data_IF_953240203115
#
_entry.id   IF_953240203115
#
_cell.length_a   1.000
_cell.length_b   1.000
_cell.length_c   1.000
_cell.angle_alpha   90.00
_cell.angle_beta   90.00
_cell.angle_gamma   90.00
#
_symmetry.space_group_name_H-M   'P 1'
#
loop_
_entity.id
_entity.type
_entity.pdbx_description
1 polymer ?
#
# COMPACT_ATOMS: atom_id res chain seq x y z
N UNK A 1 10.05 -5.96 -1.39
CA UNK A 1 9.88 -7.50 -0.87
C UNK A 1 9.65 -8.83 -2.16
N UNK A 2 8.89 -8.22 -3.04
CA UNK A 2 8.59 -9.29 -4.34
C UNK A 2 9.30 -9.34 -5.32
N UNK A 3 10.68 -7.80 -5.55
CA UNK A 3 11.74 -8.42 -6.52
C UNK A 3 12.48 -9.21 -6.60
N UNK A 4 13.06 -9.39 -5.38
CA UNK A 4 14.09 -10.40 -4.98
C UNK A 4 13.67 -12.13 -5.90
N UNK A 5 12.46 -12.46 -5.35
CA UNK A 5 11.82 -13.49 -5.94
C UNK A 5 11.72 -13.87 -7.51
N UNK A 6 12.46 -15.36 -7.50
CA UNK A 6 12.20 -15.80 -8.95
C UNK A 6 10.33 -15.67 -9.03
N UNK A 7 10.00 -15.91 -10.14
CA UNK A 7 8.69 -16.04 -10.40
C UNK A 7 7.83 -17.06 -9.90
N UNK A 8 8.72 -18.54 -10.02
CA UNK A 8 7.99 -19.47 -8.95
C UNK A 8 7.80 -19.38 -7.73
N UNK A 9 8.94 -18.83 -6.74
CA UNK A 9 8.53 -18.25 -5.51
C UNK A 9 7.84 -17.46 -5.58
N UNK A 10 7.22 -16.46 -6.15
CA UNK A 10 6.25 -15.62 -6.19
C UNK A 10 4.73 -16.27 -6.35
N UNK A 11 4.84 -17.29 -7.18
CA UNK A 11 3.44 -17.91 -7.16
C UNK A 11 3.52 -18.97 -6.13
N UNK A 12 4.34 -19.12 -5.64
CA UNK A 12 3.69 -20.03 -3.71
C UNK A 12 3.54 -19.33 -3.29
N UNK A 13 4.17 -17.49 -3.00
CA UNK A 13 2.93 -16.51 -2.67
C UNK A 13 1.55 -16.43 -2.38
N UNK A 14 1.71 -17.00 -3.99
CA UNK A 14 -0.07 -16.54 -4.17
C UNK A 14 -0.31 -17.63 -3.92
N UNK A 15 -0.41 -19.14 -3.64
CA UNK A 15 -0.60 -20.30 -3.67
C UNK A 15 -0.83 -20.22 -1.69
N UNK A 16 -0.20 -19.44 -1.13
CA UNK A 16 -0.19 -19.42 0.47
C UNK A 16 -1.31 -18.69 0.49
N UNK A 17 -1.31 -17.60 0.30
CA UNK A 17 -2.42 -16.81 -0.07
C UNK A 17 -3.66 -17.44 0.22
N UNK A 18 -3.74 -18.23 -0.94
CA UNK A 18 -5.07 -19.21 -1.30
C UNK A 18 -5.38 -19.86 -0.26
N UNK A 19 -3.99 -20.74 0.41
CA UNK A 19 -4.47 -21.98 1.12
C UNK A 19 -5.02 -21.05 2.55
N UNK A 20 -4.82 -20.04 3.10
CA UNK A 20 -5.06 -19.52 4.25
C UNK A 20 -6.37 -18.52 4.66
N UNK A 21 -6.78 -18.70 2.63
CA UNK A 21 -8.04 -17.80 2.87
C UNK A 21 -9.37 -18.38 3.47
N UNK A 22 -9.83 -19.42 4.17
CA UNK A 22 -10.44 -20.07 4.92
C UNK A 22 -10.60 -19.74 6.41
N UNK A 23 -9.20 -19.75 6.66
CA UNK A 23 -8.98 -19.80 8.29
C UNK A 23 -9.04 -17.95 7.84
N UNK A 24 -8.16 -17.14 7.46
CA UNK A 24 -8.56 -15.93 7.54
C UNK A 24 -9.82 -15.35 7.77
N UNK A 25 -10.86 -16.21 6.93
CA UNK A 25 -12.38 -15.42 6.76
C UNK A 25 -12.60 -16.36 8.11
N UNK A 26 -12.44 -17.22 8.55
CA UNK A 26 -12.81 -17.68 10.30
C UNK A 26 -12.57 -16.69 11.32
N UNK A 27 -10.98 -16.30 11.35
CA UNK A 27 -10.82 -15.09 12.33
C UNK A 27 -11.75 -13.88 12.11
N UNK A 28 -11.88 -13.76 10.75
CA UNK A 28 -12.78 -12.39 10.57
C UNK A 28 -14.16 -12.67 11.24
N UNK A 29 -14.61 -13.52 10.80
CA UNK A 29 -16.44 -13.82 11.48
C UNK A 29 -16.01 -14.43 13.21
N UNK A 30 -15.47 -14.75 13.51
CA UNK A 30 -15.05 -15.07 14.90
C UNK A 30 -15.23 -13.71 15.55
N UNK A 31 -14.05 -12.61 14.93
CA UNK A 31 -14.14 -11.48 15.94
C UNK A 31 -15.30 -10.49 15.47
N UNK A 32 -15.79 -10.18 14.55
CA UNK A 32 -17.07 -10.15 14.41
C UNK A 32 -18.50 -10.29 15.14
N UNK A 33 -18.53 -12.11 15.32
CA UNK A 33 -19.15 -12.81 16.44
C UNK A 33 -19.19 -11.54 17.70
N UNK A 34 -18.00 -12.02 18.38
CA UNK A 34 -17.10 -11.56 19.77
C UNK A 34 -17.56 -10.39 19.65
N UNK A 35 -17.71 -9.13 18.99
CA UNK A 35 -17.31 -7.75 18.64
C UNK A 35 -18.82 -6.89 18.29
N UNK A 36 -19.71 -8.02 18.29
CA UNK A 36 -21.22 -7.32 17.59
C UNK A 36 -20.83 -6.92 16.24
N UNK A 37 -20.21 -7.43 15.50
CA UNK A 37 -20.17 -6.79 14.02
C UNK A 37 -21.03 -7.28 13.10
N UNK A 38 -20.95 -7.12 12.16
CA UNK A 38 -22.15 -7.16 10.85
C UNK A 38 -22.40 -8.68 10.40
N UNK A 39 -21.78 -9.83 10.95
CA UNK A 39 -21.81 -10.93 10.27
C UNK A 39 -23.09 -11.29 9.12
N UNK A 40 -24.43 -10.89 9.80
CA UNK A 40 -25.46 -11.26 9.43
C UNK A 40 -25.75 -10.62 8.15
N UNK A 41 -24.80 -9.77 7.75
CA UNK A 41 -24.87 -8.88 6.35
C UNK A 41 -23.63 -9.24 5.61
N UNK A 42 -23.39 -10.12 5.61
CA UNK A 42 -21.91 -10.20 5.06
C UNK A 42 -22.27 -11.30 3.98
N UNK A 43 -22.65 -10.72 2.68
CA UNK A 43 -23.30 -11.25 1.35
C UNK A 43 -22.47 -11.53 0.06
N UNK A 44 -21.26 -10.79 0.68
CA UNK A 44 -19.78 -10.96 -0.67
C UNK A 44 -20.96 -9.87 -1.64
N UNK A 45 -21.66 -8.96 -1.72
CA UNK A 45 -22.23 -7.75 -2.15
C UNK A 45 -20.96 -6.59 -1.92
N UNK A 46 -20.94 -5.74 -2.90
CA UNK A 46 -20.75 -4.31 -3.00
C UNK A 46 -21.13 -3.70 -1.67
N UNK A 47 -22.44 -3.89 -1.33
CA UNK A 47 -23.29 -2.96 -0.43
C UNK A 47 -22.74 -3.32 1.11
N UNK A 48 -22.48 -4.80 1.18
CA UNK A 48 -21.67 -5.34 2.41
C UNK A 48 -20.69 -4.67 2.84
N UNK A 49 -20.00 -4.63 2.25
CA UNK A 49 -18.50 -3.80 2.48
C UNK A 49 -18.33 -2.47 2.77
N UNK A 50 -20.13 -2.03 3.24
CA UNK A 50 -19.90 -0.59 3.75
C UNK A 50 -20.44 -1.12 5.53
N UNK A 51 -21.16 -1.64 5.85
CA UNK A 51 -21.18 -1.98 7.17
C UNK A 51 -19.83 -2.99 7.77
N UNK A 52 -18.91 -3.46 6.77
CA UNK A 52 -17.99 -4.42 7.14
C UNK A 52 -16.75 -3.28 7.31
N UNK A 53 -16.65 -2.20 6.71
CA UNK A 53 -15.62 -0.94 6.87
C UNK A 53 -16.29 0.10 8.14
N UNK A 54 -17.12 0.20 8.09
CA UNK A 54 -18.11 0.95 9.64
C UNK A 54 -17.34 0.46 10.52
N UNK A 55 -17.79 -0.87 10.81
CA UNK A 55 -17.37 -1.81 11.74
C UNK A 55 -15.75 -2.34 12.18
N UNK A 56 -15.34 -2.36 11.22
CA UNK A 56 -13.42 -2.63 10.72
C UNK A 56 -12.91 -1.12 11.35
N UNK A 57 -13.30 0.28 11.14
CA UNK A 57 -13.00 1.48 11.90
C UNK A 57 -13.19 1.66 13.24
N UNK A 58 -14.21 1.16 13.55
CA UNK A 58 -14.70 1.07 15.23
C UNK A 58 -12.89 0.27 15.68
N UNK A 59 -13.36 -1.16 15.21
CA UNK A 59 -12.12 -1.86 15.92
C UNK A 59 -10.78 -0.75 16.10
N UNK A 60 -10.66 -0.26 14.85
CA UNK A 60 -9.13 0.14 15.00
C UNK A 60 -8.98 1.41 15.87
N UNK A 61 -10.16 2.36 15.86
CA UNK A 61 -10.30 3.36 16.99
C UNK A 61 -10.22 2.61 18.47
N UNK A 62 -10.76 1.29 18.79
CA UNK A 62 -10.86 0.85 19.87
C UNK A 62 -9.37 0.21 20.28
N UNK A 63 -8.46 0.11 19.37
CA UNK A 63 -7.14 -0.65 19.39
C UNK A 63 -7.36 -2.13 18.85
N UNK A 64 -7.94 -2.81 18.28
CA UNK A 64 -8.33 -4.21 17.91
C UNK A 64 -8.25 -5.31 18.61
N UNK A 65 -9.27 -6.15 18.62
CA UNK A 65 -9.21 -7.12 19.72
C UNK A 65 -8.22 -8.33 20.10
N UNK A 66 -8.04 -8.84 21.20
CA UNK A 66 -6.87 -9.69 21.11
C UNK A 66 -7.32 -10.63 19.56
N UNK A 67 -6.56 -11.56 19.37
CA UNK A 67 -6.51 -12.47 18.51
C UNK A 67 -5.48 -13.36 18.09
N UNK A 68 -5.56 -14.71 17.71
CA UNK A 68 -4.33 -15.44 18.09
C UNK A 68 -3.19 -15.08 17.36
N UNK A 69 -1.98 -14.47 17.94
CA UNK A 69 -1.15 -13.74 16.93
C UNK A 69 0.18 -14.80 16.79
N UNK A 70 0.31 -16.30 17.15
CA UNK A 70 1.47 -16.91 16.88
C UNK A 70 1.15 -17.92 15.64
N UNK A 71 0.11 -17.47 14.44
CA UNK A 71 0.13 -17.70 13.11
C UNK A 71 0.63 -16.50 12.53
N UNK A 72 1.95 -16.46 11.74
CA UNK A 72 2.49 -15.16 11.09
C UNK A 72 1.22 -14.60 9.94
N UNK A 73 1.66 -13.66 9.97
CA UNK A 73 0.60 -12.56 8.80
C UNK A 73 1.56 -12.73 7.40
N UNK A 74 0.93 -12.35 6.49
CA UNK A 74 1.69 -12.16 5.28
C UNK A 74 2.62 -10.91 5.64
N UNK A 75 2.18 -9.61 6.31
CA UNK A 75 2.75 -7.95 7.02
C UNK A 75 3.69 -8.62 8.16
N UNK A 76 4.47 -10.18 8.29
CA UNK A 76 4.99 -10.30 9.46
C UNK A 76 6.91 -9.99 9.23
N UNK A 77 6.78 -9.34 7.97
CA UNK A 77 8.27 -9.09 7.34
C UNK A 77 8.00 -7.79 7.87
N UNK A 78 7.61 -7.09 7.27
CA UNK A 78 6.82 -5.66 7.72
C UNK A 78 7.39 -5.36 8.99
N UNK A 79 6.07 -5.83 10.15
CA UNK A 79 6.58 -5.45 10.92
C UNK A 79 7.19 -5.62 11.93
N UNK A 80 8.26 -7.02 11.39
CA UNK A 80 9.58 -7.17 12.28
C UNK A 80 10.59 -6.14 11.67
N UNK A 81 10.21 -5.21 10.60
CA UNK A 81 11.45 -4.23 10.29
C UNK A 81 11.20 -3.04 10.27
N UNK A 82 9.82 -2.60 10.32
CA UNK A 82 9.86 -1.65 10.72
C UNK A 82 8.51 -0.94 11.76
N UNK A 83 8.49 -2.13 13.03
CA UNK A 83 7.43 -1.98 13.96
C UNK A 83 8.34 -1.97 14.98
N UNK A 84 8.43 -0.63 16.42
CA UNK A 84 8.81 -0.87 17.33
C UNK A 84 8.49 -1.92 18.28
N UNK A 85 9.52 -2.49 18.83
CA UNK A 85 8.92 -4.17 19.75
C UNK A 85 7.38 -4.19 20.85
N UNK A 86 7.32 -2.87 21.02
CA UNK A 86 6.23 -2.11 22.05
C UNK A 86 4.89 -2.34 21.18
N UNK A 87 4.88 -2.55 19.77
CA UNK A 87 3.65 -1.75 19.50
C UNK A 87 3.51 -2.62 18.40
N UNK A 88 4.79 -4.27 18.11
CA UNK A 88 4.40 -5.12 17.35
C UNK A 88 3.62 -6.29 17.94
N UNK A 89 2.95 -6.26 19.14
CA UNK A 89 1.98 -7.13 19.18
C UNK A 89 0.66 -6.40 18.24
N UNK A 90 0.07 -5.09 18.66
CA UNK A 90 -1.27 -4.30 18.13
C UNK A 90 -0.90 -4.49 16.70
N UNK A 91 0.27 -4.12 16.00
CA UNK A 91 0.33 -4.22 14.60
C UNK A 91 0.20 -5.76 13.79
N UNK A 92 0.25 -6.56 14.63
CA UNK A 92 -0.22 -8.01 14.17
C UNK A 92 -1.24 -8.22 14.47
N UNK A 93 -2.27 -8.03 15.50
CA UNK A 93 -3.66 -8.10 15.49
C UNK A 93 -3.99 -7.52 13.98
N UNK A 94 -3.96 -6.43 13.86
CA UNK A 94 -4.33 -5.16 12.55
C UNK A 94 -4.30 -6.02 11.15
N UNK A 95 -2.31 -6.64 11.00
CA UNK A 95 -2.42 -7.01 10.04
C UNK A 95 -3.06 -8.33 10.14
N UNK A 96 -3.26 -9.36 10.71
CA UNK A 96 -4.35 -10.36 10.60
C UNK A 96 -6.01 -10.08 10.60
N UNK A 97 -6.41 -9.08 10.90
CA UNK A 97 -7.40 -8.83 10.36
C UNK A 97 -7.56 -8.00 8.61
N UNK A 98 -6.14 -7.48 8.80
CA UNK A 98 -6.30 -7.13 7.37
C UNK A 98 -6.25 -8.16 6.28
N UNK A 99 -5.86 -8.98 6.62
CA UNK A 99 -6.25 -10.46 5.92
C UNK A 99 -7.21 -10.61 5.77
N UNK A 100 -7.70 -11.10 6.54
CA UNK A 100 -9.32 -11.48 7.10
C UNK A 100 -10.28 -10.02 6.04
N UNK A 101 -10.00 -9.08 6.23
CA UNK A 101 -10.45 -8.39 4.94
C UNK A 101 -9.88 -8.30 3.80
N UNK A 102 -8.90 -8.40 3.24
CA UNK A 102 -8.61 -9.17 1.78
C UNK A 102 -9.25 -10.19 1.38
N UNK A 103 -9.26 -11.08 2.07
CA UNK A 103 -9.85 -12.17 1.76
C UNK A 103 -11.80 -11.73 1.48
N UNK A 104 -12.09 -11.08 2.36
CA UNK A 104 -13.72 -10.82 1.73
C UNK A 104 -13.76 -9.66 1.12
N UNK A 105 -12.82 -8.82 0.60
CA UNK A 105 -12.87 -8.88 -0.60
C UNK A 105 -12.70 -9.18 -1.71
N UNK A 106 -11.70 -10.12 -1.97
CA UNK A 106 -11.57 -10.92 -2.36
C UNK A 106 -13.25 -11.84 -2.79
N UNK A 107 -13.91 -12.17 -2.05
CA UNK A 107 -15.34 -13.23 -2.05
C UNK A 107 -16.30 -11.99 -2.61
N UNK A 108 -16.39 -10.68 -2.64
CA UNK A 108 -16.88 -9.53 -2.50
C UNK A 108 -16.71 -9.57 -4.12
N UNK A 109 -15.47 -9.77 -5.24
CA UNK A 109 -15.15 -9.19 -6.10
C UNK A 109 -15.54 -10.28 -7.27
N UNK A 110 -14.88 -11.78 -6.40
CA UNK A 110 -15.33 -13.41 -7.32
C UNK A 110 -16.96 -13.03 -7.52
N UNK A 111 -17.38 -12.71 -6.46
CA UNK A 111 -19.34 -12.61 -6.50
C UNK A 111 -20.11 -11.88 -7.88
N UNK A 112 -19.12 -10.67 -8.14
CA UNK A 112 -18.95 -9.60 -9.14
C UNK A 112 -18.51 -10.17 -10.46
N UNK A 113 -17.39 -10.66 -10.36
CA UNK A 113 -16.73 -11.08 -11.46
C UNK A 113 -16.14 -12.48 -11.24
N UNK A 114 -17.06 -13.73 -11.84
CA UNK A 114 -16.51 -14.98 -11.64
C UNK A 114 -15.03 -15.75 -11.88
N UNK A 115 -14.95 -14.62 -12.76
CA UNK A 115 -13.46 -14.61 -13.57
C UNK A 115 -12.46 -14.35 -12.91
N UNK A 116 -12.79 -13.82 -11.65
CA UNK A 116 -11.58 -13.23 -11.00
C UNK A 116 -10.93 -14.14 -9.92
N UNK A 117 -9.24 -14.05 -10.57
CA UNK A 117 -8.75 -14.90 -9.59
C UNK A 117 -7.26 -14.52 -9.34
N UNK A 118 -6.36 -14.65 -7.56
CA UNK A 118 -5.16 -14.42 -7.97
C UNK A 118 -4.06 -14.50 -8.77
N UNK A 119 -3.58 -13.72 -9.32
CA UNK A 119 -2.41 -13.81 -10.47
C UNK A 119 -1.01 -12.65 -9.95
N UNK A 120 -0.14 -12.86 -10.34
CA UNK A 120 1.03 -11.64 -10.53
C UNK A 120 1.49 -10.58 -10.99
N UNK A 121 1.37 -9.47 -10.67
CA UNK A 121 1.46 -8.45 -11.34
C UNK A 121 2.50 -8.26 -11.62
N UNK A 122 3.11 -8.09 -13.34
CA UNK A 122 3.99 -8.65 -14.07
C UNK A 122 4.24 -7.07 -15.05
N UNK A 123 5.51 -6.48 -14.26
CA UNK A 123 5.67 -5.02 -14.93
C UNK A 123 6.52 -5.35 -16.72
N UNK A 124 5.98 -4.83 -17.34
CA UNK A 124 6.73 -4.90 -18.77
C UNK A 124 7.73 -3.92 -18.49
N UNK A 125 9.12 -4.20 -18.89
CA UNK A 125 10.29 -3.26 -18.96
C UNK A 125 11.42 -3.52 -18.22
N UNK A 126 12.71 -2.64 -18.21
CA UNK A 126 13.77 -2.66 -17.67
C UNK A 126 13.88 -2.58 -16.51
N UNK A 127 13.31 -1.32 -15.81
CA UNK A 127 13.48 -1.20 -14.14
C UNK A 127 12.13 -1.89 -13.79
N UNK A 128 12.09 -2.46 -12.95
CA UNK A 128 11.30 -3.17 -11.96
C UNK A 128 11.00 -2.42 -10.80
N UNK A 129 9.72 -2.04 -10.19
CA UNK A 129 8.82 -1.51 -9.44
C UNK A 129 8.71 -2.27 -8.21
N UNK A 130 9.18 -1.82 -6.85
CA UNK A 130 8.80 -3.00 -5.60
C UNK A 130 7.51 -3.76 -6.40
N UNK A 131 6.31 -3.22 -6.76
CA UNK A 131 5.45 -3.82 -6.78
C UNK A 131 5.57 -5.41 -7.66
N UNK A 132 6.72 -5.42 -8.93
CA UNK A 132 6.65 -6.77 -9.46
C UNK A 132 6.86 -7.83 -9.02
N UNK A 133 5.67 -8.55 -9.36
CA UNK A 133 5.45 -9.76 -8.94
C UNK A 133 4.60 -9.92 -7.90
N UNK A 134 4.06 -8.94 -7.61
CA UNK A 134 2.77 -7.96 -6.05
C UNK A 134 1.90 -9.45 -6.26
N UNK A 135 1.51 -10.26 -5.32
CA UNK A 135 -0.01 -10.72 -5.70
C UNK A 135 -1.56 -9.93 -6.02
N UNK A 136 -1.98 -9.91 -6.99
CA UNK A 136 -3.00 -9.26 -7.05
C UNK A 136 -4.11 -10.11 -7.58
N UNK A 137 -5.73 -9.40 -8.14
CA UNK A 137 -6.42 -10.26 -8.08
C UNK A 137 -6.19 -9.70 -9.29
N UNK A 138 -6.33 -10.82 -10.34
CA UNK A 138 -6.68 -9.99 -12.09
C UNK A 138 -8.49 -10.77 -12.46
N UNK A 139 -8.79 -9.46 -12.79
CA UNK A 139 -10.27 -9.55 -13.44
C UNK A 139 -10.70 -10.04 -15.06
N UNK A 140 -11.59 -10.39 -15.12
CA UNK A 140 -11.68 -11.22 -16.26
C UNK A 140 -11.58 -9.86 -18.18
N UNK A 141 -11.30 -8.96 -17.41
CA UNK A 141 -11.41 -7.70 -18.44
C UNK A 141 -10.21 -7.59 -18.39
N UNK A 142 -8.84 -8.03 -17.95
CA UNK A 142 -7.60 -8.29 -17.85
C UNK A 142 -6.63 -6.94 -16.73
N UNK A 143 -8.21 -6.70 -16.18
CA UNK A 143 -7.43 -5.46 -15.29
C UNK A 143 -7.05 -5.80 -13.80
N UNK A 144 -6.47 -5.17 -12.45
CA UNK A 144 -6.20 -6.15 -11.54
C UNK A 144 -6.14 -4.65 -10.54
N UNK A 145 -6.57 -5.73 -9.14
CA UNK A 145 -6.57 -4.82 -7.69
C UNK A 145 -5.77 -5.32 -6.89
N UNK A 146 -4.77 -4.24 -6.06
CA UNK A 146 -4.00 -5.45 -5.36
C UNK A 146 -4.47 -4.89 -4.28
N UNK A 147 -5.14 -6.04 -3.46
CA UNK A 147 -5.70 -6.38 -2.40
C UNK A 147 -4.57 -6.68 -1.27
N UNK A 148 -3.22 -6.75 -1.55
CA UNK A 148 -2.20 -7.29 -1.10
C UNK A 148 -2.26 -5.59 0.39
N UNK A 149 -2.25 -4.41 -1.07
CA UNK A 149 -1.68 -3.06 0.02
C UNK A 149 -3.19 -2.51 0.42
N UNK A 150 -4.09 -2.73 -0.18
CA UNK A 150 -5.41 -1.93 0.04
C UNK A 150 -5.79 -1.81 0.97
N UNK A 151 -6.03 -3.17 1.52
CA UNK A 151 -6.59 -3.29 3.14
C UNK A 151 -5.81 -2.74 4.39
N UNK A 152 -4.62 -2.93 4.08
CA UNK A 152 -3.58 -2.66 5.20
C UNK A 152 -3.26 -0.90 4.82
N UNK A 153 -3.65 -0.63 3.65
CA UNK A 153 -3.18 0.96 3.38
C UNK A 153 -4.24 1.80 3.69
N UNK A 154 -5.47 1.49 3.49
CA UNK A 154 -6.80 2.37 4.27
C UNK A 154 -6.79 2.04 5.60
N UNK A 155 -6.92 1.06 6.33
CA UNK A 155 -6.63 1.06 7.78
C UNK A 155 -5.31 1.83 8.02
N UNK A 156 -4.36 1.95 7.87
CA UNK A 156 -3.08 2.73 8.23
C UNK A 156 -3.68 4.44 7.71
N UNK A 157 -4.43 4.94 6.88
CA UNK A 157 -4.98 5.92 6.69
C UNK A 157 -5.69 6.36 7.62
N UNK A 158 -6.53 5.91 7.70
CA UNK A 158 -7.59 5.97 8.75
C UNK A 158 -7.13 6.57 10.17
N UNK A 159 -6.04 5.53 10.75
CA UNK A 159 -5.49 5.97 11.93
C UNK A 159 -4.49 6.95 12.34
N UNK A 160 -3.91 7.41 10.86
CA UNK A 160 -3.49 8.70 10.67
C UNK A 160 -4.58 9.49 10.46
N UNK A 161 -5.51 9.79 10.45
CA UNK A 161 -6.55 10.55 9.84
C UNK A 161 -6.20 11.60 8.86
N UNK A 162 -5.02 10.94 7.89
CA UNK A 162 -4.71 11.37 6.71
C UNK A 162 -5.73 11.67 5.89
N UNK A 163 -6.58 10.90 5.59
CA UNK A 163 -7.41 11.14 4.29
C UNK A 163 -8.63 11.27 5.22
N UNK A 164 -9.80 12.45 4.78
CA UNK A 164 -10.73 12.54 5.18
C UNK A 164 -11.93 11.71 5.05
N UNK A 165 -11.62 11.41 3.87
CA UNK A 165 -12.70 10.40 2.97
C UNK A 165 -12.09 9.13 4.11
N UNK A 166 -11.67 8.38 4.14
CA UNK A 166 -11.11 6.52 5.35
C UNK A 166 -12.41 7.00 6.09
N UNK A 167 -12.72 7.98 6.51
CA UNK A 167 -14.28 7.76 7.28
C UNK A 167 -15.52 7.98 7.18
N UNK A 168 -15.42 8.03 5.86
CA UNK A 168 -16.74 7.83 5.29
C UNK A 168 -17.12 5.90 5.22
N UNK A 169 -18.05 5.82 5.56
CA UNK A 169 -18.46 4.12 5.43
C UNK A 169 -18.45 3.56 4.09
N UNK A 170 -18.73 4.58 2.83
CA UNK A 170 -18.62 4.40 2.23
C UNK A 170 -17.32 4.25 1.12
N UNK A 171 -16.41 4.33 1.74
CA UNK A 171 -15.24 4.69 1.58
C UNK A 171 -14.30 3.43 0.97
N UNK A 172 -14.37 2.37 1.42
CA UNK A 172 -14.15 0.80 1.12
C UNK A 172 -14.67 0.46 -0.11
N UNK A 173 -16.00 0.37 0.12
CA UNK A 173 -17.21 0.08 -0.87
C UNK A 173 -16.54 0.88 -2.55
N UNK A 174 -16.65 2.50 -2.61
CA UNK A 174 -16.26 3.38 -3.49
C UNK A 174 -14.83 3.16 -4.00
N UNK A 175 -13.82 2.56 -3.10
CA UNK A 175 -12.40 2.08 -3.58
C UNK A 175 -12.56 1.12 -4.77
N UNK A 176 -13.27 0.04 -4.04
CA UNK A 176 -13.33 -1.30 -4.84
C UNK A 176 -14.33 -1.08 -6.25
N UNK A 177 -15.33 -0.29 -6.17
CA UNK A 177 -16.28 -0.11 -6.98
C UNK A 177 -15.50 0.78 -7.88
N UNK A 178 -14.69 1.87 -8.17
CA UNK A 178 -13.48 2.31 -9.21
C UNK A 178 -13.00 1.09 -9.86
N UNK A 179 -12.57 -0.16 -9.28
CA UNK A 179 -11.32 -0.74 -10.40
C UNK A 179 -12.66 -1.39 -10.61
N UNK A 180 -14.00 -1.09 -10.61
CA UNK A 180 -14.90 -2.76 -11.39
C UNK A 180 -15.32 -1.90 -12.46
N UNK A 181 -15.67 -2.50 -13.49
CA UNK A 181 -16.75 -1.98 -14.10
C UNK A 181 -18.26 -1.84 -14.16
N UNK A 182 -18.57 -0.69 -14.03
CA UNK A 182 -20.10 -0.62 -13.76
C UNK A 182 -21.18 -0.95 -14.25
N UNK A 183 -20.75 -1.54 -15.66
CA UNK A 183 -21.93 -2.57 -16.19
C UNK A 183 -22.03 -4.41 -14.99
N UNK A 184 -21.11 -4.33 -14.42
CA UNK A 184 -21.11 -5.46 -13.58
C UNK A 184 -21.72 -5.14 -11.83
N UNK A 185 -22.41 -3.98 -12.02
CA UNK A 185 -23.01 -3.53 -10.76
C UNK A 185 -24.27 -4.06 -10.51
N UNK A 186 -24.56 -5.29 -10.18
CA UNK A 186 -26.25 -5.79 -9.88
C UNK A 186 -26.59 -4.94 -8.50
N UNK A 187 -27.52 -4.33 -8.61
CA UNK A 187 -28.02 -4.39 -7.12
C UNK A 187 -28.55 -4.67 -7.03
N UNK A 188 -28.61 -4.69 -5.06
CA UNK A 188 -28.56 -5.83 -4.07
C UNK A 188 -29.75 -6.71 -4.68
N UNK A 189 -29.98 -8.08 -4.21
CA UNK A 189 -30.74 -8.35 -4.51
C UNK A 189 -30.77 -9.57 -3.18
N UNK A 190 -32.43 -9.48 -2.76
CA UNK A 190 -32.87 -10.16 -1.88
C UNK A 190 -32.13 -10.66 -0.68
N UNK A 191 -32.21 -10.97 0.38
CA UNK A 191 -31.32 -11.01 1.68
C UNK A 191 -30.51 -12.07 1.42
N UNK A 192 -28.88 -12.13 1.32
CA UNK A 192 -28.51 -13.42 0.77
C UNK A 192 -28.27 -13.93 2.27
N UNK A 193 -28.08 -15.13 2.58
CA UNK A 193 -27.01 -15.47 3.99
C UNK A 193 -25.54 -15.29 4.30
N UNK A 194 -25.26 -14.81 5.13
CA UNK A 194 -23.59 -14.25 5.31
C UNK A 194 -22.53 -15.61 4.42
N UNK A 195 -21.77 -15.27 3.99
CA UNK A 195 -21.30 -16.05 3.36
C UNK A 195 -20.15 -15.86 4.47
N UNK A 196 -19.52 -16.14 5.24
CA UNK A 196 -18.53 -15.77 6.27
C UNK A 196 -18.75 -16.91 7.72
N UNK A 197 -20.01 -17.08 7.13
CA UNK A 197 -21.15 -17.94 8.79
C UNK A 197 -20.43 -19.57 8.20
N UNK A 198 -20.52 -19.74 6.93
CA UNK A 198 -19.21 -21.37 6.88
C UNK A 198 -17.85 -21.48 7.45
N UNK A 199 -17.76 -20.53 7.20
CA UNK A 199 -15.84 -20.72 7.94
C UNK A 199 -15.66 -20.79 8.97
N UNK A 200 -16.72 -20.41 9.79
CA UNK A 200 -16.64 -20.74 11.41
C UNK A 200 -16.23 -22.02 11.67
N UNK A 201 -16.73 -22.93 10.66
CA UNK A 201 -16.21 -24.64 10.93
C UNK A 201 -14.99 -24.78 10.81
N UNK A 202 -13.92 -23.57 10.43
CA UNK A 202 -12.21 -23.53 10.79
C UNK A 202 -11.70 -23.38 11.86
N UNK A 203 -12.81 -22.82 13.18
CA UNK A 203 -12.25 -22.59 14.43
C UNK A 203 -11.60 -23.45 15.21
N UNK A 204 -10.82 -23.21 15.47
CA UNK A 204 -9.39 -23.98 16.35
C UNK A 204 -8.68 -25.08 15.15
N UNK A 205 -9.18 -24.93 14.05
CA UNK A 205 -7.89 -25.76 13.36
C UNK A 205 -6.55 -24.87 12.79
N UNK A 206 -5.55 -25.52 12.68
CA UNK A 206 -4.56 -24.88 12.24
C UNK A 206 -4.21 -24.47 11.09
N UNK A 207 -3.72 -23.48 10.59
CA UNK A 207 -3.24 -22.89 9.35
C UNK A 207 -2.64 -23.94 8.80
N UNK A 208 -2.78 -23.98 7.77
CA UNK A 208 -1.39 -24.81 6.65
C UNK A 208 0.11 -24.01 6.95
N UNK A 209 0.72 -24.88 7.40
CA UNK A 209 2.48 -24.46 8.34
C UNK A 209 2.95 -23.40 6.46
N UNK A 210 3.67 -22.31 6.96
CA UNK A 210 4.77 -21.51 5.97
C UNK A 210 5.74 -23.26 5.77
N UNK A 211 5.78 -23.26 4.32
CA UNK A 211 6.56 -24.22 3.66
C UNK A 211 8.35 -23.77 4.17
N UNK A 212 8.46 -24.28 5.61
CA UNK A 212 10.16 -23.33 5.63
C UNK A 212 11.15 -23.59 4.70
N UNK A 213 11.46 -24.55 4.25
CA UNK A 213 12.39 -25.05 3.14
C UNK A 213 12.51 -24.05 2.00
N UNK A 214 11.54 -23.13 1.44
CA UNK A 214 11.54 -22.49 0.72
C UNK A 214 11.88 -21.00 0.89
N UNK A 215 12.35 -20.18 0.22
CA UNK A 215 12.70 -18.36 0.17
C UNK A 215 11.55 -17.96 1.26
N UNK A 216 10.28 -18.16 1.27
CA UNK A 216 9.02 -17.97 1.68
C UNK A 216 9.48 -17.97 3.13
N UNK A 217 10.10 -18.82 3.93
CA UNK A 217 10.84 -19.00 5.25
C UNK A 217 11.56 -17.79 5.51
N UNK A 218 12.19 -17.12 4.63
CA UNK A 218 12.87 -15.57 4.97
C UNK A 218 12.20 -14.97 4.86
N UNK A 219 10.86 -14.67 4.02
CA UNK A 219 10.06 -13.29 3.84
C UNK A 219 8.78 -14.09 4.81
N UNK A 220 8.66 -14.82 5.29
CA UNK A 220 7.68 -15.20 6.65
C UNK A 220 8.25 -15.70 8.10
N UNK A 221 9.30 -16.12 7.79
CA UNK A 221 10.07 -16.78 9.02
C UNK A 221 10.46 -15.59 10.40
N UNK A 222 10.73 -16.17 11.47
CA UNK A 222 11.20 -15.11 12.32
C UNK A 222 13.01 -14.25 11.74
N UNK A 223 12.74 -13.21 11.96
CA UNK A 223 14.17 -12.43 11.41
C UNK A 223 15.34 -13.00 11.37
N UNK A 224 15.68 -14.00 10.60
CA UNK A 224 17.74 -14.74 10.83
C UNK A 224 18.62 -13.31 10.41
N UNK A 225 18.85 -12.89 11.99
CA UNK A 225 20.16 -12.52 11.98
C UNK A 225 19.60 -10.36 11.92
N UNK A 226 20.91 -10.03 12.74
CA UNK A 226 21.31 -8.52 13.00
C UNK A 226 20.42 -7.72 12.40
N UNK A 227 19.72 -6.91 12.78
CA UNK A 227 18.95 -5.45 12.64
C UNK A 227 19.61 -4.47 11.47
N UNK A 228 19.25 -4.95 10.16
CA UNK A 228 19.51 -4.08 9.27
C UNK A 228 18.90 -3.00 9.89
N UNK A 229 20.19 -1.45 10.38
CA UNK A 229 19.55 -0.67 10.72
C UNK A 229 18.17 0.09 10.65
N UNK A 230 17.56 0.43 11.62
CA UNK A 230 16.29 0.58 12.12
C UNK A 230 15.75 1.53 10.61
N UNK A 231 15.20 0.97 9.54
CA UNK A 231 14.53 1.72 8.64
C UNK A 231 13.40 2.83 8.97
N UNK A 232 14.17 3.76 10.34
CA UNK A 232 12.80 4.19 11.14
C UNK A 232 12.49 5.72 10.39
N UNK A 233 13.38 6.05 9.48
CA UNK A 233 12.67 7.48 8.66
C UNK A 233 12.67 7.46 7.39
N UNK A 234 12.00 6.05 6.38
CA UNK A 234 11.70 6.15 5.10
C UNK A 234 10.62 5.58 5.11
N UNK A 235 9.77 6.75 5.21
CA UNK A 235 8.50 6.98 5.84
C UNK A 235 7.88 8.16 5.33
N UNK A 236 8.50 9.22 4.95
CA UNK A 236 8.19 10.44 5.30
C UNK A 236 8.29 11.33 3.47
N UNK A 237 7.25 11.38 3.25
CA UNK A 237 7.19 11.98 2.05
C UNK A 237 7.67 13.91 1.89
N UNK A 238 8.65 14.10 1.45
CA UNK A 238 9.59 14.77 1.09
C UNK A 238 8.41 15.53 0.13
N UNK A 239 8.58 17.01 0.65
CA UNK A 239 7.96 17.99 -0.76
C UNK A 239 9.27 19.30 -1.31
N UNK A 240 9.47 19.12 -2.03
CA UNK A 240 10.96 20.48 -3.06
C UNK A 240 9.90 21.17 -3.40
N UNK A 241 10.27 22.57 -2.88
CA UNK A 241 9.86 23.79 -3.61
C UNK A 241 10.58 25.15 -2.90
N UNK A 242 9.80 26.24 -3.74
CA UNK A 242 10.36 27.66 -3.51
C UNK A 242 9.52 28.69 -3.52
N UNK A 243 9.69 29.08 -2.30
CA UNK A 243 8.28 30.28 -1.58
C UNK A 243 7.59 29.54 -0.76
N UNK A 244 6.88 30.92 0.05
CA UNK A 244 5.90 30.39 1.16
C UNK A 244 4.80 29.33 1.51
N UNK A 245 4.76 29.11 2.62
CA UNK A 245 3.69 27.91 2.72
C UNK A 245 2.22 27.67 2.86
N UNK A 246 1.80 29.27 1.65
CA UNK A 246 0.76 29.35 1.27
C UNK A 246 0.56 28.57 -0.14
N UNK A 247 1.87 28.01 -0.87
CA UNK A 247 2.03 26.89 -1.71
C UNK A 247 1.73 25.92 -1.39
N UNK A 248 2.11 25.25 -0.21
CA UNK A 248 0.77 23.95 -0.12
C UNK A 248 -0.29 24.09 -0.50
N UNK A 249 -1.10 24.67 -0.06
CA UNK A 249 -2.84 24.92 -0.65
C UNK A 249 -3.01 25.26 -2.22
N UNK A 250 -2.11 26.33 -2.70
CA UNK A 250 -1.67 26.47 -4.39
C UNK A 250 -0.57 26.17 -4.62
N UNK A 251 0.04 25.55 -5.51
CA UNK A 251 1.05 25.26 -6.06
C UNK A 251 1.12 26.47 -6.86
N UNK A 252 0.33 27.35 -7.18
CA UNK A 252 1.06 28.31 -7.63
C UNK A 252 1.97 29.63 -7.32
N UNK A 253 1.84 29.29 -6.14
CA UNK A 253 2.42 30.46 -4.81
C UNK A 253 4.01 30.29 -5.16
N UNK A 254 4.21 29.08 -5.05
CA UNK A 254 5.74 28.86 -5.54
C UNK A 254 6.37 28.71 -6.75
N UNK A 255 7.52 29.42 -6.49
CA UNK A 255 8.53 30.12 -7.73
C UNK A 255 8.70 28.81 -8.64
N UNK A 256 8.88 29.23 -10.03
CA UNK A 256 9.16 28.19 -11.30
C UNK A 256 10.34 27.73 -10.70
N UNK A 257 10.33 25.95 -10.53
CA UNK A 257 11.56 25.35 -10.47
C UNK A 257 12.19 25.66 -12.07
N UNK A 258 13.54 25.54 -12.21
CA UNK A 258 14.32 25.33 -13.85
C UNK A 258 14.06 23.74 -14.25
N UNK A 259 13.44 23.72 -15.20
CA UNK A 259 13.48 22.11 -15.37
C UNK A 259 14.66 21.41 -16.02
N UNK A 260 16.08 22.21 -16.38
CA UNK A 260 16.87 22.19 -16.97
C UNK A 260 17.57 21.76 -15.75
N UNK A 261 17.77 22.41 -14.69
CA UNK A 261 18.68 22.27 -13.28
C UNK A 261 18.22 21.06 -12.67
N UNK A 262 16.73 20.54 -12.21
CA UNK A 262 15.81 19.41 -12.14
C UNK A 262 16.38 18.20 -12.35
N UNK A 263 15.91 18.41 -13.98
CA UNK A 263 16.32 17.33 -14.68
C UNK A 263 17.86 16.77 -14.70
N UNK A 264 18.97 17.55 -14.85
CA UNK A 264 20.32 17.11 -14.37
C UNK A 264 20.41 16.68 -12.71
N UNK A 265 19.74 17.35 -11.89
CA UNK A 265 20.16 16.63 -10.89
C UNK A 265 19.50 15.25 -10.87
N UNK A 266 18.28 15.14 -10.84
CA UNK A 266 17.47 13.51 -11.28
C UNK A 266 18.38 12.65 -11.87
N UNK A 267 18.93 13.31 -13.11
CA UNK A 267 19.92 12.00 -13.72
C UNK A 267 20.86 11.85 -12.68
N UNK A 268 22.06 12.85 -12.15
CA UNK A 268 22.84 12.41 -11.39
C UNK A 268 22.57 12.04 -9.94
N UNK A 269 21.19 11.80 -9.62
CA UNK A 269 21.04 10.80 -8.51
C UNK A 269 20.29 9.49 -9.03
N UNK A 270 20.68 9.29 -10.38
CA UNK A 270 19.91 7.99 -11.44
C UNK A 270 18.63 8.06 -11.15
N UNK A 271 18.05 8.59 -11.08
CA UNK A 271 16.30 8.99 -10.69
C UNK A 271 16.08 8.81 -12.83
N UNK A 272 15.10 8.25 -13.28
CA UNK A 272 15.13 7.71 -14.48
C UNK A 272 13.28 7.52 -14.87
N UNK A 273 12.60 7.44 -16.05
CA UNK A 273 11.40 7.17 -16.40
C UNK A 273 11.14 5.58 -15.99
N UNK A 274 10.49 5.30 -15.83
CA UNK A 274 10.00 3.50 -15.68
C UNK A 274 10.71 2.84 -16.66
N UNK A 275 11.18 3.48 -17.63
CA UNK A 275 11.31 2.27 -19.04
C UNK A 275 13.39 2.60 -18.91
N UNK A 276 13.60 3.27 -17.90
CA UNK A 276 14.85 3.78 -17.71
C UNK A 276 15.80 4.66 -18.73
N UNK A 277 14.90 5.17 -19.18
CA UNK A 277 15.31 6.72 -19.58
C UNK A 277 15.52 7.68 -18.90
N UNK A 278 16.47 8.67 -19.44
CA UNK A 278 16.76 9.72 -18.80
C UNK A 278 15.53 11.18 -19.00
N UNK A 279 15.41 11.45 -17.74
CA UNK A 279 14.53 12.73 -17.84
C UNK A 279 14.68 13.53 -18.34
N UNK A 280 14.19 14.09 -19.45
CA UNK A 280 14.29 15.08 -20.60
C UNK A 280 13.51 16.56 -19.79
N UNK A 281 14.06 17.42 -19.66
CA UNK A 281 13.43 18.69 -19.01
C UNK A 281 12.05 19.16 -19.16
N UNK A 282 11.71 19.02 -20.47
CA UNK A 282 10.32 19.41 -20.97
C UNK A 282 9.49 18.39 -20.77
N UNK A 283 9.48 17.02 -20.43
CA UNK A 283 9.22 16.38 -19.73
C UNK A 283 8.69 16.38 -18.21
N UNK A 284 9.51 17.47 -17.08
CA UNK A 284 9.34 17.60 -16.30
C UNK A 284 7.95 19.07 -16.34
N UNK A 285 7.65 19.66 -17.46
CA UNK A 285 6.50 20.79 -17.46
C UNK A 285 5.08 19.69 -17.47
N UNK A 286 4.79 18.20 -17.77
CA UNK A 286 3.81 17.65 -17.50
C UNK A 286 3.69 17.34 -15.81
N UNK A 287 2.43 17.68 -15.53
CA UNK A 287 1.63 17.45 -13.63
C UNK A 287 1.68 15.82 -14.22
N UNK A 288 2.30 15.36 -12.77
CA UNK A 288 2.32 14.12 -12.26
C UNK A 288 3.23 12.89 -13.31
N UNK A 289 4.62 13.61 -13.46
CA UNK A 289 5.64 13.61 -14.43
C UNK A 289 6.13 12.27 -13.27
N UNK A 290 6.41 11.22 -13.14
CA UNK A 290 6.92 10.15 -12.24
C UNK A 290 8.59 9.64 -12.78
N UNK A 291 9.67 9.98 -12.03
CA UNK A 291 10.37 9.31 -12.05
C UNK A 291 10.70 8.41 -11.01
N UNK A 292 11.65 7.31 -11.08
CA UNK A 292 11.73 6.37 -9.63
C UNK A 292 13.64 6.30 -10.49
N UNK A 293 13.96 5.68 -8.84
CA UNK A 293 15.50 5.17 -8.02
C UNK A 293 15.30 3.74 -9.23
N UNK A 294 16.30 3.43 -9.65
CA UNK A 294 16.62 1.78 -10.00
C UNK A 294 16.38 1.03 -9.02
N UNK A 295 17.09 1.07 -8.00
CA UNK A 295 16.47 -0.30 -7.14
C UNK A 295 15.11 -0.14 -6.23
N UNK A 296 14.63 0.83 -6.55
CA UNK A 296 13.16 1.01 -5.90
C UNK A 296 12.88 1.80 -4.72
N UNK A 297 13.84 2.50 -4.19
CA UNK A 297 13.91 3.33 -3.08
C UNK A 297 13.00 4.26 -3.21
N UNK A 298 13.01 4.85 -4.39
CA UNK A 298 12.80 6.85 -4.30
C UNK A 298 11.32 6.82 -5.44
N UNK A 299 10.51 7.02 -5.70
CA UNK A 299 9.53 8.01 -6.55
C UNK A 299 9.58 9.67 -6.44
N UNK A 300 9.66 10.33 -7.41
CA UNK A 300 9.77 11.71 -7.61
C UNK A 300 9.06 11.94 -8.70
N UNK A 301 7.72 12.72 -8.22
CA UNK A 301 6.68 13.04 -9.10
C UNK A 301 6.32 14.93 -9.33
N UNK A 302 6.12 15.27 -10.32
CA UNK A 302 6.49 17.05 -10.72
C UNK A 302 5.08 17.17 -10.19
N UNK A 303 4.70 18.16 -9.55
CA UNK A 303 3.72 19.35 -9.38
C UNK A 303 4.03 20.67 -10.32
N UNK A 304 3.26 20.39 -11.56
CA UNK A 304 3.19 21.57 -12.47
C UNK A 304 1.53 22.53 -12.16
N UNK A 305 2.08 23.50 -12.42
CA UNK A 305 0.63 24.94 -11.98
C UNK A 305 1.22 26.12 -13.49
N UNK A 306 0.37 26.36 -14.43
CA UNK A 306 0.15 27.46 -15.05
C UNK A 306 1.78 26.75 -16.21
N UNK A 307 1.85 25.82 -16.51
CA UNK A 307 2.77 25.32 -17.39
C UNK A 307 4.13 25.71 -17.07
N UNK A 308 4.50 25.77 -15.82
CA UNK A 308 5.33 25.52 -14.78
C UNK A 308 5.82 24.87 -14.02
N UNK A 309 6.87 23.97 -14.32
CA UNK A 309 7.32 23.34 -12.99
C UNK A 309 7.92 23.74 -11.50
N UNK A 310 6.58 23.38 -10.19
CA UNK A 310 6.10 24.12 -8.80
C UNK A 310 7.42 23.90 -7.94
N UNK A 311 6.90 22.35 -7.57
CA UNK A 311 7.26 21.03 -6.97
C UNK A 311 8.04 19.80 -7.21
N UNK A 312 8.55 19.18 -6.34
CA UNK A 312 8.42 17.71 -6.18
C UNK A 312 8.08 17.15 -5.03
N UNK A 313 7.50 16.46 -5.62
CA UNK A 313 7.02 15.23 -4.50
C UNK A 313 8.23 14.28 -4.14
N UNK A 314 8.42 13.86 -3.32
CA UNK A 314 9.64 12.67 -3.24
C UNK A 314 8.92 11.58 -2.04
N UNK A 315 9.05 10.32 -3.02
CA UNK A 315 8.06 9.45 -1.92
C UNK A 315 8.91 8.27 -2.08
N UNK A 316 9.13 7.79 -0.58
CA UNK A 316 9.56 5.92 -0.73
C UNK A 316 8.87 4.87 -1.24
N UNK A 317 9.61 4.25 -2.26
CA UNK A 317 8.72 3.41 -3.45
C UNK A 317 8.63 2.00 -2.48
N UNK A 318 9.23 1.64 -1.47
CA UNK A 318 9.01 0.51 -1.00
C UNK A 318 10.25 -0.55 -0.76
N UNK A 319 11.32 -0.40 -2.01
CA UNK A 319 12.19 -0.73 -2.04
C UNK A 319 13.53 0.46 -1.80
N UNK A 320 14.84 -0.58 -2.21
CA UNK A 320 15.90 -0.25 -2.03
C UNK A 320 16.83 -0.18 -0.76
N UNK A 321 17.59 0.61 -0.46
CA UNK A 321 18.35 0.74 0.95
C UNK A 321 18.41 2.10 1.76
N UNK A 322 18.71 2.36 3.08
CA UNK A 322 18.74 3.27 3.58
C UNK A 322 19.61 4.67 3.05
N UNK A 323 20.93 3.91 2.83
CA UNK A 323 22.08 4.75 1.48
C UNK A 323 21.39 5.28 0.55
N UNK A 324 20.51 4.53 -0.26
CA UNK A 324 20.28 5.02 -1.22
C UNK A 324 19.22 6.07 -0.84
N UNK A 325 18.13 6.40 0.00
CA UNK A 325 17.47 7.37 0.62
C UNK A 325 18.35 8.23 0.47
N UNK A 326 19.05 8.31 1.92
CA UNK A 326 20.10 9.09 2.20
C UNK A 326 20.93 9.80 0.70
N UNK A 327 21.47 9.35 -0.16
CA UNK A 327 21.80 10.02 -0.96
C UNK A 327 20.60 10.61 -2.06
N UNK A 328 19.60 10.58 -2.42
CA UNK A 328 18.61 11.13 -2.94
C UNK A 328 18.53 12.35 -2.04
N UNK A 329 18.11 12.25 -0.82
CA UNK A 329 17.27 13.17 0.13
C UNK A 329 18.90 14.23 0.17
N UNK A 330 19.95 13.80 0.50
CA UNK A 330 20.31 15.03 0.15
C UNK A 330 21.11 15.84 -0.94
N UNK A 331 20.89 14.86 -1.89
CA UNK A 331 20.91 15.52 -3.71
C UNK A 331 19.97 16.26 -3.75
N UNK A 332 18.57 16.23 -3.50
CA UNK A 332 17.29 17.12 -3.48
C UNK A 332 17.63 18.16 -2.50
N UNK A 333 17.91 18.14 -0.87
CA UNK A 333 18.31 19.16 -0.64
C UNK A 333 19.69 20.05 -0.93
N UNK A 334 20.62 19.32 -1.85
CA UNK A 334 21.07 20.96 -2.71
C UNK A 334 20.71 21.50 -3.49
N UNK A 335 19.77 20.51 -4.03
CA UNK A 335 18.91 21.22 -5.34
C UNK A 335 18.34 22.18 -4.85
N UNK A 336 17.38 22.04 -3.56
CA UNK A 336 16.40 23.44 -2.64
C UNK A 336 17.84 24.21 -2.53
N UNK A 337 18.48 24.22 -1.80
CA UNK A 337 19.35 25.58 -1.00
C UNK A 337 20.01 25.94 -2.31
N UNK A 338 20.29 25.38 -3.70
CA UNK A 338 20.50 26.31 -4.61
C UNK A 338 20.00 27.11 -5.41
N UNK A 339 18.67 26.35 -5.59
CA UNK A 339 17.64 27.21 -5.94
C UNK A 339 16.82 28.21 -4.74
N UNK A 340 17.45 28.12 -3.32
CA UNK A 340 16.87 29.30 -2.13
C UNK A 340 15.82 28.75 -2.17
N UNK A 341 15.17 27.50 -1.80
CA UNK A 341 14.03 26.63 -1.63
C UNK A 341 14.25 25.90 -0.33
N UNK A 342 13.19 25.08 -0.16
CA UNK A 342 12.98 24.42 0.82
C UNK A 342 13.09 22.68 0.45
N UNK A 343 13.31 21.58 1.24
CA UNK A 343 13.06 20.19 1.22
C UNK A 343 12.36 20.04 2.55
N UNK A 344 11.34 19.63 2.44
CA UNK A 344 10.48 19.61 3.98
C UNK A 344 9.54 18.35 3.90
N UNK A 345 9.48 17.47 5.25
CA UNK A 345 8.67 16.37 4.74
C UNK A 345 7.50 17.00 6.20
N UNK A 346 6.50 16.18 5.95
CA UNK A 346 4.82 16.69 6.68
C UNK A 346 4.75 16.64 8.19
N UNK A 347 6.35 16.01 8.60
CA UNK A 347 6.31 16.09 10.00
C UNK A 347 7.28 17.10 10.42
N UNK A 348 8.25 17.61 9.97
CA UNK A 348 8.97 18.51 10.20
C UNK A 348 8.68 20.18 9.80
N UNK A 349 6.81 20.08 9.01
CA UNK A 349 6.29 21.20 9.09
C UNK A 349 7.17 22.27 7.76
N UNK A 350 6.52 23.52 6.59
CA UNK A 350 7.13 24.05 5.89
C UNK A 350 7.45 25.37 6.66
N UNK A 351 8.95 25.91 6.65
CA UNK A 351 9.34 27.02 7.95
C UNK A 351 8.88 28.13 7.27
N UNK A 352 8.55 28.61 8.77
CA UNK A 352 7.62 29.81 8.71
C UNK A 352 8.76 30.77 7.79
N UNK A 353 8.02 31.91 6.99
CA UNK A 353 8.92 32.99 6.44
C UNK A 353 9.71 33.65 7.38
#
# INVERSE_FOLDING_TARGET
MYLDLSREQAWDVVRHIEARAPYRLCLLAEVMRDTDGPLDQMDASLESLVPMWEWFTTLAMAGYPDVPTDVPSLYEPRIAAHVLPEYADLARRRALLCEGLMHYIELVIKGVDQGARWDLWLQKGRVRMAQHQEPVVRLSNGSSIRLTNLATGMAYQYEKGQVQGARDPLALRNTIAEDLPSSWWRGGQDEEPSVLVPYLSYAGQTPPAIVTSSPLAALFGPPTSTPAEPFDDIGVELLLAVGPAAGLDDPRHFAALPPDTVAAVLTELDLAHDDGQPVQPGQLLEDGTQVFAPDGTAMVETIVADGALRALTVEPAGGGTAATWTRIEDGLRRLADSLGGHLASDSEGWPEP
#
